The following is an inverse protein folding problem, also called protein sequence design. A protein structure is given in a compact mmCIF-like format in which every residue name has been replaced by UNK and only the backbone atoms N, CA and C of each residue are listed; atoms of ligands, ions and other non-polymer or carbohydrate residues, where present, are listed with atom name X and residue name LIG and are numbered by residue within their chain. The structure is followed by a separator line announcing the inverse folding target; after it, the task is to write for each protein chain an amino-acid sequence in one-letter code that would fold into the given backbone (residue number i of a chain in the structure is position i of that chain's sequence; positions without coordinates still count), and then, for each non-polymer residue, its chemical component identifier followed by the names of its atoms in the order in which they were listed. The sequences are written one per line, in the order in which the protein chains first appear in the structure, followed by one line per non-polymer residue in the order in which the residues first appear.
data_IF_961953151854
#
_entry.id   IF_961953151854
#
_cell.length_a   1.000
_cell.length_b   1.000
_cell.length_c   1.000
_cell.angle_alpha   90.00
_cell.angle_beta   90.00
_cell.angle_gamma   90.00
#
_symmetry.space_group_name_H-M   'P 1'
#
loop_
_entity.id
_entity.type
_entity.pdbx_description
1 polymer ?
#
# COMPACT_ATOMS: atom_id res chain seq x y z
N UNK A 1 9.26 -4.21 -17.68
CA UNK A 1 7.82 -4.77 -17.04
C UNK A 1 7.07 -4.01 -16.72
N UNK A 2 5.53 -4.58 -16.53
CA UNK A 2 4.40 -3.93 -16.23
C UNK A 2 3.87 -4.00 -15.13
N UNK A 3 2.97 -2.95 -14.83
CA UNK A 3 3.11 -2.78 -13.30
C UNK A 3 1.91 -3.63 -13.14
N UNK A 4 0.94 -3.99 -14.34
CA UNK A 4 -0.12 -4.80 -13.57
C UNK A 4 0.32 -6.39 -14.02
N UNK A 5 1.50 -7.27 -14.16
CA UNK A 5 1.55 -8.37 -14.28
C UNK A 5 1.83 -8.74 -13.06
N UNK A 6 0.94 -8.91 -12.63
CA UNK A 6 0.91 -9.48 -11.29
C UNK A 6 -0.76 -10.62 -10.96
N UNK A 7 -0.31 -11.26 -9.60
CA UNK A 7 -1.74 -12.52 -9.57
C UNK A 7 -2.22 -11.85 -8.36
N UNK A 8 -3.00 -11.76 -8.00
CA UNK A 8 -3.91 -11.00 -6.62
C UNK A 8 -3.69 -12.66 -5.88
N UNK A 9 -3.06 -12.35 -4.58
CA UNK A 9 -2.88 -13.42 -3.21
C UNK A 9 -4.30 -14.00 -2.82
N UNK A 10 -4.46 -15.32 -2.51
CA UNK A 10 -5.64 -15.76 -1.94
C UNK A 10 -5.91 -15.12 -0.46
N UNK A 11 -4.80 -14.82 0.28
CA UNK A 11 -5.37 -14.22 1.36
C UNK A 11 -4.23 -13.39 1.28
N UNK A 12 -3.50 -12.37 2.49
CA UNK A 12 -3.19 -11.15 2.74
C UNK A 12 -2.37 -9.90 2.01
N UNK A 13 -1.42 -10.11 1.58
CA UNK A 13 -0.35 -8.61 0.65
C UNK A 13 0.48 -9.64 0.08
N UNK A 14 0.78 -9.34 -0.95
CA UNK A 14 2.00 -9.93 -1.78
C UNK A 14 2.93 -8.53 -1.98
N UNK A 15 4.13 -7.80 -1.56
CA UNK A 15 4.99 -7.34 -1.64
C UNK A 15 6.53 -7.74 -2.84
N UNK A 16 6.40 -6.80 -4.05
CA UNK A 16 7.32 -6.94 -4.91
C UNK A 16 8.29 -5.33 -4.94
N UNK A 17 9.85 -5.77 -4.37
CA UNK A 17 10.53 -4.33 -5.00
C UNK A 17 10.84 -4.49 -6.57
N UNK A 18 10.05 -3.77 -6.89
CA UNK A 18 10.57 -2.97 -8.60
C UNK A 18 11.64 -2.19 -8.97
N UNK A 19 12.01 -2.05 -7.81
CA UNK A 19 13.26 -0.72 -8.56
C UNK A 19 13.83 -0.66 -6.71
N UNK A 20 14.98 -0.68 -6.74
CA UNK A 20 16.14 -0.35 -5.39
C UNK A 20 17.28 0.21 -6.60
N UNK A 21 17.42 1.88 -6.06
CA UNK A 21 18.53 2.69 -6.73
C UNK A 21 18.75 3.44 -5.24
N UNK A 22 20.10 3.76 -5.17
CA UNK A 22 20.27 4.68 -4.29
C UNK A 22 19.75 4.43 -2.96
N UNK A 23 19.04 5.97 -2.61
CA UNK A 23 17.68 6.20 -1.49
C UNK A 23 16.64 5.83 -1.89
N UNK A 24 16.32 5.73 -3.45
CA UNK A 24 14.88 5.14 -3.71
C UNK A 24 14.40 3.98 -4.08
N UNK A 25 13.80 3.11 -2.98
CA UNK A 25 12.97 2.03 -3.49
C UNK A 25 11.58 1.98 -3.93
N UNK A 26 10.87 1.56 -4.77
CA UNK A 26 9.61 0.94 -5.26
C UNK A 26 9.63 -0.12 -5.28
N UNK A 27 8.23 -0.30 -4.37
CA UNK A 27 7.72 -1.53 -4.24
C UNK A 27 5.56 -1.47 -5.09
N UNK A 28 5.72 -2.70 -5.80
CA UNK A 28 4.58 -2.71 -5.60
C UNK A 28 3.28 -3.82 -4.87
N UNK A 29 2.40 -3.44 -4.20
CA UNK A 29 1.96 -4.39 -3.11
C UNK A 29 0.29 -4.78 -3.63
N UNK A 30 0.59 -5.87 -3.75
CA UNK A 30 -1.17 -6.35 -4.33
C UNK A 30 -1.83 -6.79 -2.76
N UNK A 31 -3.24 -7.03 -2.98
CA UNK A 31 -3.63 -7.13 -1.63
C UNK A 31 -5.21 -8.16 -2.03
N UNK A 32 -5.07 -8.74 -1.63
CA UNK A 32 -6.24 -9.45 -1.26
C UNK A 32 -7.92 -8.36 -0.45
N UNK A 33 -9.04 -9.26 0.07
CA UNK A 33 -9.98 -8.39 0.46
C UNK A 33 -9.64 -9.13 2.16
N UNK A 34 -8.47 -10.24 1.94
CA UNK A 34 -8.21 -11.16 3.73
C UNK A 34 -7.24 -10.10 4.58
N UNK A 35 -7.08 -8.73 4.95
CA UNK A 35 -5.79 -8.19 5.50
C UNK A 35 -6.38 -7.94 6.75
N UNK A 36 -5.21 -8.19 7.57
CA UNK A 36 -5.30 -8.02 8.31
C UNK A 36 -4.52 -6.56 9.12
N UNK A 37 -5.18 -6.04 9.94
CA UNK A 37 -5.20 -4.67 10.07
C UNK A 37 -3.02 -4.61 11.33
N UNK A 38 -2.31 -3.86 10.80
CA UNK A 38 -1.27 -3.97 11.43
C UNK A 38 -0.76 -2.76 11.43
N UNK A 39 -0.49 -2.01 12.19
CA UNK A 39 -0.17 -1.01 12.58
C UNK A 39 1.39 -0.86 12.08
N UNK A 40 2.47 0.41 10.75
CA UNK A 40 3.59 0.42 10.90
C UNK A 40 4.01 1.51 11.16
N UNK A 41 5.27 2.05 11.41
CA UNK A 41 5.87 2.77 12.03
C UNK A 41 7.39 2.70 10.97
N UNK A 42 7.61 3.39 9.75
CA UNK A 42 8.74 3.44 9.24
C UNK A 42 9.87 4.61 9.65
N UNK A 43 10.59 4.27 9.68
CA UNK A 43 12.07 5.43 9.19
C UNK A 43 12.33 6.09 7.85
N UNK A 44 11.43 6.10 7.09
CA UNK A 44 11.50 6.36 5.42
C UNK A 44 9.89 7.05 5.31
N UNK A 45 10.26 7.94 4.29
CA UNK A 45 9.14 8.86 4.30
C UNK A 45 8.33 7.72 3.11
N UNK A 46 6.96 7.90 3.03
CA UNK A 46 6.81 6.90 1.94
C UNK A 46 5.47 8.25 0.86
N UNK A 47 5.59 7.47 -0.51
CA UNK A 47 4.71 7.81 -1.00
C UNK A 47 4.23 6.89 -1.81
N UNK A 48 2.23 6.51 -1.78
CA UNK A 48 1.82 6.04 -2.34
C UNK A 48 0.90 6.59 -3.34
N UNK A 49 0.39 5.80 -4.56
CA UNK A 49 -0.89 6.02 -5.41
C UNK A 49 -1.15 4.71 -5.35
N UNK A 50 -2.70 4.73 -5.54
CA UNK A 50 -3.64 3.40 -5.74
C UNK A 50 -3.72 3.27 -7.18
N UNK A 51 -3.53 2.12 -7.30
CA UNK A 51 -3.94 2.10 -9.06
C UNK A 51 -4.67 1.28 -9.39
N UNK A 52 -5.34 0.54 -8.66
CA UNK A 52 -6.60 -0.27 -8.48
C UNK A 52 -6.96 -0.80 -7.54
N UNK A 53 -8.46 -0.42 -7.31
CA UNK A 53 -9.25 -1.57 -6.38
C UNK A 53 -9.23 -0.12 -5.17
N UNK A 54 -9.35 -0.35 -3.64
CA UNK A 54 -9.70 0.22 -2.50
C UNK A 54 -9.46 0.06 -1.45
N UNK A 55 -8.91 1.48 -0.59
CA UNK A 55 -7.99 0.98 0.19
C UNK A 55 -8.60 1.74 1.63
N UNK A 56 -8.69 1.27 2.73
CA UNK A 56 -8.98 2.19 3.70
C UNK A 56 -7.88 2.35 5.15
N UNK A 57 -6.90 3.53 5.17
CA UNK A 57 -5.85 3.62 5.80
C UNK A 57 -5.95 4.26 6.96
N UNK A 58 -5.64 4.24 8.15
CA UNK A 58 -5.94 5.08 9.43
C UNK A 58 -4.02 5.62 9.79
N UNK A 59 -4.57 7.00 9.79
CA UNK A 59 -2.87 7.66 9.45
C UNK A 59 -3.42 8.67 11.03
N UNK A 60 -2.67 8.21 12.44
CA UNK A 60 -2.86 8.95 13.20
C UNK A 60 -4.28 9.38 14.14
N UNK A 61 -4.74 8.21 14.05
CA UNK A 61 -6.22 8.30 14.12
C UNK A 61 -7.03 9.19 13.32
N UNK A 62 -6.79 9.16 11.97
CA UNK A 62 -7.71 9.82 11.09
C UNK A 62 -8.03 8.64 9.85
N UNK A 63 -8.82 8.51 9.72
CA UNK A 63 -9.05 7.22 8.37
C UNK A 63 -9.26 7.81 6.98
N UNK A 64 -8.76 7.14 5.84
CA UNK A 64 -8.68 8.04 4.68
C UNK A 64 -8.84 6.67 3.83
N UNK A 65 -10.17 6.78 2.80
CA UNK A 65 -10.45 6.16 1.77
C UNK A 65 -9.58 6.46 0.52
N UNK A 66 -9.09 5.17 -0.13
CA UNK A 66 -8.50 5.62 -1.38
C UNK A 66 -8.71 4.66 -2.67
N UNK A 67 -9.10 5.74 -3.65
CA UNK A 67 -9.55 5.16 -4.35
C UNK A 67 -8.37 4.80 -5.68
N UNK A 68 -9.20 4.15 -6.96
CA UNK A 68 -7.92 4.00 -8.14
C UNK A 68 -7.93 5.65 -8.34
N UNK A 69 -6.22 5.83 -8.65
CA UNK A 69 -5.68 7.21 -8.76
C UNK A 69 -4.99 7.91 -7.73
N UNK A 70 -5.64 7.66 -6.98
CA UNK A 70 -5.76 8.44 -5.26
C UNK A 70 -4.07 8.45 -5.03
N UNK A 71 -3.26 9.73 -4.03
CA UNK A 71 -1.80 9.44 -3.75
C UNK A 71 -2.29 9.29 -2.39
N UNK A 72 -1.28 9.41 -1.88
CA UNK A 72 -0.95 9.79 -0.19
C UNK A 72 0.61 9.74 0.22
N UNK A 73 0.79 10.72 1.09
CA UNK A 73 2.02 11.25 1.37
C UNK A 73 2.08 10.62 2.76
N UNK A 74 3.09 10.20 3.19
CA UNK A 74 3.37 9.26 4.69
C UNK A 74 4.07 9.59 5.42
N UNK A 75 5.00 10.78 6.08
CA UNK A 75 6.18 11.02 6.95
C UNK A 75 6.63 9.96 7.34
N UNK A 76 8.03 10.03 7.59
CA UNK A 76 8.47 9.45 8.56
C UNK A 76 8.53 9.05 10.01
N UNK A 77 8.11 8.13 10.48
CA UNK A 77 7.87 7.64 12.09
C UNK A 77 6.25 8.08 12.24
N UNK A 78 5.64 7.90 11.32
CA UNK A 78 3.65 8.04 11.16
C UNK A 78 3.35 7.15 11.49
N UNK A 79 2.70 7.01 12.76
CA UNK A 79 1.50 5.54 12.73
C UNK A 79 0.60 5.16 11.83
N UNK A 80 1.03 4.35 10.73
CA UNK A 80 -0.76 4.48 10.04
C UNK A 80 -0.52 2.63 9.57
N UNK A 81 -2.05 2.34 9.46
CA UNK A 81 -2.42 0.99 9.20
C UNK A 81 -3.44 0.65 7.91
N UNK A 82 -3.27 -0.11 7.52
CA UNK A 82 -4.18 -0.26 6.29
C UNK A 82 -5.29 -1.31 7.11
N UNK A 83 -6.29 -0.48 7.11
CA UNK A 83 -8.19 -1.57 7.51
C UNK A 83 -9.07 -2.16 6.82
N UNK A 84 -8.97 -2.15 5.42
CA UNK A 84 -9.35 -2.66 4.73
C UNK A 84 -8.58 -2.35 3.34
N UNK A 85 -8.87 -3.41 2.46
CA UNK A 85 -8.41 -3.51 0.60
C UNK A 85 -9.68 -4.92 0.27
N UNK A 86 -9.62 -4.12 -1.17
CA UNK A 86 -10.87 -5.02 -1.58
C UNK A 86 -9.63 -6.22 -2.62
N UNK A 87 -10.32 -7.17 -2.65
CA UNK A 87 -9.44 -8.55 -3.63
C UNK A 87 -8.96 -7.44 -5.08
N UNK A 88 -7.62 -7.21 -5.48
CA UNK A 88 -6.58 -7.01 -6.63
C UNK A 88 -6.65 -5.54 -6.25
N UNK A 89 -6.40 -5.11 -5.02
CA UNK A 89 -6.08 -3.64 -4.53
C UNK A 89 -4.59 -3.20 -5.25
N UNK A 90 -4.20 -2.91 -5.53
CA UNK A 90 -2.55 -2.45 -6.30
C UNK A 90 -2.67 -1.00 -5.42
N UNK A 91 -1.39 -1.05 -5.09
CA UNK A 91 -0.33 0.30 -4.57
C UNK A 91 1.15 0.56 -4.73
#
# INVERSE_FOLDING_TARGET
MNLYDYLTPESGENFTTLLEHKNIKINRIVSSSDVKPVEYIQDEDEWLVLLEGEATLRIEDKEKILTKGETLFIPAKVPHTVLKTNDGTVC
#
